data_IF_307755558302
#
_entry.id   IF_307755558302
#
_cell.length_a   1.000
_cell.length_b   1.000
_cell.length_c   1.000
_cell.angle_alpha   90.00
_cell.angle_beta   90.00
_cell.angle_gamma   90.00
#
_symmetry.space_group_name_H-M   'P 1'
#
loop_
_entity.id
_entity.type
_entity.pdbx_description
1 polymer ?
#
# COMPACT_ATOMS: atom_id res chain seq x y z
N UNK A 1 -42.69 -10.67 9.28
CA UNK A 1 -41.62 -9.65 10.15
C UNK A 1 -42.02 -8.03 10.21
N UNK A 2 -41.94 -7.33 11.20
CA UNK A 2 -42.25 -5.76 11.34
C UNK A 2 -41.01 -5.09 11.00
N UNK A 3 -40.90 -4.22 9.59
CA UNK A 3 -39.67 -3.24 9.12
C UNK A 3 -39.41 -2.29 10.24
N UNK A 4 -40.43 -1.99 10.69
CA UNK A 4 -40.68 -1.26 11.51
C UNK A 4 -40.01 -1.17 12.63
N UNK A 5 -39.80 -2.33 13.56
CA UNK A 5 -39.22 -2.82 14.23
C UNK A 5 -37.40 -2.83 13.90
N UNK A 6 -37.73 -3.15 12.80
CA UNK A 6 -35.95 -2.86 12.18
C UNK A 6 -35.40 -1.94 12.00
N UNK A 7 -36.17 -0.92 11.76
CA UNK A 7 -35.68 0.63 11.61
C UNK A 7 -35.07 0.88 12.94
N UNK A 8 -36.02 0.96 14.06
CA UNK A 8 -35.89 1.31 14.98
C UNK A 8 -34.59 0.48 16.02
N UNK A 9 -34.11 -0.63 15.31
CA UNK A 9 -33.02 -1.31 15.93
C UNK A 9 -32.03 -0.40 15.20
N UNK A 10 -31.91 -0.12 13.82
CA UNK A 10 -31.29 0.85 13.27
C UNK A 10 -30.78 1.80 13.63
N UNK A 11 -32.45 3.01 14.20
CA UNK A 11 -31.60 3.60 14.65
C UNK A 11 -30.95 3.52 16.44
N UNK A 12 -31.18 2.97 17.43
CA UNK A 12 -30.56 2.12 18.05
C UNK A 12 -29.35 2.28 17.86
N UNK A 13 -28.62 1.34 16.83
CA UNK A 13 -27.48 1.25 16.73
C UNK A 13 -27.03 2.38 16.15
N UNK A 14 -27.32 3.41 15.82
CA UNK A 14 -26.84 5.03 15.01
C UNK A 14 -26.22 5.58 16.33
N UNK A 15 -27.43 5.40 17.24
CA UNK A 15 -27.50 6.44 18.37
C UNK A 15 -26.15 6.25 19.58
N UNK A 16 -25.97 4.68 19.79
CA UNK A 16 -24.55 4.32 20.29
C UNK A 16 -23.37 4.38 19.20
N UNK A 17 -23.46 4.72 18.08
CA UNK A 17 -22.51 4.06 17.02
C UNK A 17 -21.92 6.05 17.70
N UNK A 18 -22.72 7.41 17.42
CA UNK A 18 -22.54 8.26 17.63
C UNK A 18 -22.18 8.83 19.00
N UNK A 19 -22.28 7.44 20.11
CA UNK A 19 -22.01 7.94 21.80
C UNK A 19 -20.66 7.21 21.45
N UNK A 20 -19.92 6.65 20.28
CA UNK A 20 -18.60 5.85 20.37
C UNK A 20 -18.71 4.75 21.06
N UNK A 21 -19.86 3.99 21.58
CA UNK A 21 -20.32 2.97 21.92
C UNK A 21 -20.35 1.69 20.79
N UNK A 22 -18.78 1.51 20.08
CA UNK A 22 -19.00 0.53 18.98
C UNK A 22 -19.42 -0.58 19.44
N UNK A 23 -19.17 -1.23 21.00
CA UNK A 23 -19.58 -2.65 21.17
C UNK A 23 -20.90 -2.71 21.23
N UNK A 24 -21.43 -1.83 21.87
CA UNK A 24 -23.12 -1.99 21.98
C UNK A 24 -23.56 -1.48 20.56
N UNK A 25 -23.28 -0.83 19.52
CA UNK A 25 -24.04 -0.19 18.09
C UNK A 25 -23.63 -1.68 17.30
N UNK A 26 -22.28 -2.36 17.26
CA UNK A 26 -22.08 -3.99 16.72
C UNK A 26 -23.37 -4.59 17.00
N UNK A 27 -23.31 -5.06 18.14
CA UNK A 27 -25.05 -5.83 18.94
C UNK A 27 -26.27 -5.43 18.48
N UNK A 28 -26.16 -3.91 18.37
CA UNK A 28 -27.53 -3.74 17.68
C UNK A 28 -27.60 -3.95 16.40
N UNK A 29 -26.39 -3.61 15.57
CA UNK A 29 -26.69 -4.30 14.32
C UNK A 29 -26.77 -5.35 14.04
N UNK A 30 -26.26 -6.19 14.80
CA UNK A 30 -26.36 -7.37 14.42
C UNK A 30 -27.51 -8.41 14.83
N UNK A 31 -28.07 -7.62 15.87
CA UNK A 31 -30.03 -7.98 16.01
C UNK A 31 -30.57 -7.72 14.96
N UNK A 32 -30.42 -6.85 14.30
CA UNK A 32 -31.32 -5.98 13.04
C UNK A 32 -31.14 -7.20 12.01
N UNK A 33 -29.29 -7.39 11.66
CA UNK A 33 -29.63 -8.32 10.62
C UNK A 33 -29.88 -9.95 11.01
N UNK A 34 -29.44 -10.36 11.67
CA UNK A 34 -30.73 -11.51 12.77
C UNK A 34 -31.99 -11.43 12.25
N UNK A 35 -32.53 -10.31 13.04
CA UNK A 35 -33.68 -10.62 12.15
C UNK A 35 -34.68 -10.64 10.84
N UNK A 36 -33.69 -9.91 9.89
CA UNK A 36 -33.78 -10.11 8.76
C UNK A 36 -33.18 -11.22 8.01
N UNK A 37 -32.37 -11.90 8.61
CA UNK A 37 -32.10 -13.59 8.03
C UNK A 37 -32.77 -14.49 8.80
N UNK A 38 -33.25 -14.49 9.95
CA UNK A 38 -34.19 -15.43 10.47
C UNK A 38 -35.87 -15.44 9.98
N UNK A 39 -35.90 -14.05 9.12
CA UNK A 39 -37.04 -14.21 8.88
C UNK A 39 -37.75 -15.06 7.41
N UNK A 40 -36.60 -15.79 7.10
CA UNK A 40 -36.96 -16.57 5.85
C UNK A 40 -37.14 -15.82 4.52
N UNK A 41 -37.07 -14.53 4.36
CA UNK A 41 -37.24 -13.31 3.27
C UNK A 41 -36.15 -13.57 2.35
N UNK A 42 -36.19 -13.68 1.41
CA UNK A 42 -34.97 -13.34 0.36
C UNK A 42 -34.98 -11.91 0.42
N UNK A 43 -33.76 -11.30 0.79
CA UNK A 43 -33.37 -10.06 0.87
C UNK A 43 -33.70 -9.19 -0.77
N UNK A 44 -33.17 -9.96 -1.35
CA UNK A 44 -33.15 -9.47 -3.19
C UNK A 44 -34.59 -8.81 -3.63
N UNK A 45 -35.66 -9.74 -2.50
CA UNK A 45 -36.92 -9.49 -3.44
C UNK A 45 -37.76 -8.23 -3.08
N UNK A 46 -37.33 -8.16 -1.91
CA UNK A 46 -38.11 -6.38 -1.29
C UNK A 46 -36.99 -5.74 -0.96
N UNK A 47 -37.25 -4.16 -1.90
CA UNK A 47 -36.60 -3.54 -1.97
C UNK A 47 -35.86 -2.37 -0.88
N UNK A 48 -36.94 -2.86 0.24
CA UNK A 48 -37.23 -1.88 1.29
C UNK A 48 -36.44 -2.51 2.30
N UNK A 49 -36.45 -4.02 2.15
CA UNK A 49 -35.33 -4.98 2.92
C UNK A 49 -34.59 -5.10 2.97
N UNK A 50 -34.19 -5.00 1.10
CA UNK A 50 -32.66 -5.23 0.28
C UNK A 50 -31.99 -3.47 1.09
N UNK A 51 -32.40 -2.62 1.29
CA UNK A 51 -32.10 -1.12 1.42
C UNK A 51 -31.62 -1.05 2.84
N UNK A 52 -32.49 -1.95 3.99
CA UNK A 52 -32.83 -1.71 5.31
C UNK A 52 -31.14 -2.85 6.02
N UNK A 53 -31.17 -4.31 4.83
CA UNK A 53 -30.27 -4.85 5.44
C UNK A 53 -28.79 -4.51 4.72
N UNK A 54 -28.66 -3.80 3.51
CA UNK A 54 -27.53 -3.01 3.12
C UNK A 54 -27.13 -1.87 4.33
N UNK A 55 -28.22 -1.40 4.99
CA UNK A 55 -27.53 -0.06 5.82
C UNK A 55 -26.78 -0.91 7.24
N UNK A 56 -28.12 -1.50 7.62
CA UNK A 56 -27.59 -2.51 8.94
C UNK A 56 -26.23 -3.28 8.75
N UNK A 57 -25.95 -4.03 7.73
CA UNK A 57 -24.78 -4.67 7.62
C UNK A 57 -23.40 -3.79 7.38
N UNK A 58 -23.70 -2.64 6.11
CA UNK A 58 -22.73 -2.16 6.03
C UNK A 58 -22.63 -1.07 7.49
N UNK A 59 -23.32 -0.81 8.28
CA UNK A 59 -22.66 -0.38 8.99
C UNK A 59 -22.12 -0.94 10.74
N UNK A 60 -22.92 -2.49 10.67
CA UNK A 60 -21.92 -3.31 11.45
C UNK A 60 -20.41 -3.82 11.00
N UNK A 61 -20.38 -3.74 9.73
CA UNK A 61 -18.94 -3.58 9.21
C UNK A 61 -18.04 -2.52 9.61
N UNK A 62 -18.85 -1.31 9.64
CA UNK A 62 -17.52 -0.36 9.84
C UNK A 62 -17.27 -0.33 11.61
N UNK A 63 -18.29 -0.66 12.36
CA UNK A 63 -18.23 -1.18 13.82
C UNK A 63 -16.94 -2.09 14.40
N UNK A 64 -17.61 -3.28 13.38
CA UNK A 64 -15.85 -4.29 13.30
C UNK A 64 -14.50 -3.49 12.51
N UNK A 65 -14.58 -2.83 11.81
CA UNK A 65 -13.54 -2.15 10.89
C UNK A 65 -12.88 -1.39 12.43
N UNK A 66 -14.14 -0.24 12.87
CA UNK A 66 -13.34 0.69 13.96
C UNK A 66 -12.95 0.17 15.17
N UNK A 67 -13.11 -1.30 15.58
CA UNK A 67 -12.71 -2.40 16.81
C UNK A 67 -11.54 -2.95 16.33
N UNK A 68 -11.02 -2.88 15.04
CA UNK A 68 -10.13 -3.45 14.66
C UNK A 68 -10.27 -5.27 14.36
N UNK A 69 -11.73 -5.38 14.33
CA UNK A 69 -12.09 -6.57 14.31
C UNK A 69 -12.17 -7.05 12.65
N UNK A 70 -11.46 -6.97 12.30
CA UNK A 70 -11.40 -6.94 10.61
C UNK A 70 -12.03 -8.46 9.70
N UNK A 71 -12.14 -9.74 10.38
CA UNK A 71 -12.47 -10.41 9.79
C UNK A 71 -13.59 -10.70 9.14
N UNK A 72 -14.06 -10.23 10.66
CA UNK A 72 -15.36 -10.12 11.15
C UNK A 72 -15.84 -8.94 9.97
N UNK A 73 -15.18 -7.75 10.20
CA UNK A 73 -15.88 -6.86 8.94
C UNK A 73 -15.32 -7.34 7.34
N UNK A 74 -14.97 -8.23 7.15
CA UNK A 74 -14.85 -8.89 5.85
C UNK A 74 -15.62 -9.74 5.40
N UNK A 75 -15.93 -10.88 6.30
CA UNK A 75 -17.21 -11.40 6.23
C UNK A 75 -18.44 -10.78 5.81
N UNK A 76 -18.48 -9.43 6.34
CA UNK A 76 -19.99 -8.90 6.74
C UNK A 76 -20.28 -8.32 5.01
N UNK A 77 -18.96 -7.85 4.58
CA UNK A 77 -18.96 -7.30 3.47
C UNK A 77 -18.23 -7.96 2.13
N UNK A 78 -18.30 -9.13 2.63
CA UNK A 78 -18.49 -10.15 1.48
C UNK A 78 -19.59 -10.90 1.12
N UNK A 79 -21.12 -10.48 2.36
CA UNK A 79 -22.12 -10.55 2.28
C UNK A 79 -22.85 -9.83 1.70
N UNK A 80 -22.54 -8.38 2.02
CA UNK A 80 -23.01 -7.26 0.92
C UNK A 80 -22.68 -7.07 -0.10
N UNK A 81 -21.30 -7.50 -0.43
CA UNK A 81 -20.83 -7.26 -1.91
C UNK A 81 -21.62 -8.43 -2.87
N UNK A 82 -22.11 -9.60 -2.41
CA UNK A 82 -23.09 -10.49 -3.41
C UNK A 82 -24.37 -9.87 -3.55
N UNK A 83 -25.04 -8.98 -2.90
CA UNK A 83 -26.18 -8.59 -2.91
C UNK A 83 -25.91 -7.28 -3.68
N UNK A 84 -25.17 -6.60 -3.46
CA UNK A 84 -24.49 -5.61 -4.32
C UNK A 84 -23.68 -5.07 -4.64
N UNK A 85 -22.74 -5.57 -5.83
CA UNK A 85 -21.74 -5.73 -5.85
C UNK A 85 -20.77 -4.24 -6.04
N UNK A 86 -21.90 -3.10 -6.29
CA UNK A 86 -21.37 -2.20 -6.33
C UNK A 86 -21.23 -1.34 -5.00
N UNK A 87 -21.73 -1.71 -3.74
CA UNK A 87 -21.49 -0.87 -3.12
C UNK A 87 -20.32 -0.36 -2.26
N UNK A 88 -20.14 0.97 -2.62
CA UNK A 88 -19.30 1.93 -2.26
C UNK A 88 -18.67 1.96 -1.08
N UNK A 89 -19.59 1.91 -0.06
CA UNK A 89 -19.29 1.30 1.54
C UNK A 89 -18.26 0.05 2.22
N UNK A 90 -19.57 -1.11 1.44
CA UNK A 90 -18.64 -2.31 1.36
C UNK A 90 -17.20 -2.22 1.16
N UNK A 91 -16.82 -2.02 -0.63
CA UNK A 91 -15.89 -2.08 -1.49
C UNK A 91 -14.72 -1.41 -0.01
N UNK A 92 -14.94 -0.27 -0.09
CA UNK A 92 -13.91 0.75 0.83
C UNK A 92 -13.70 0.10 2.19
N UNK A 93 -14.82 -0.42 2.80
CA UNK A 93 -14.22 -1.37 4.52
C UNK A 93 -13.95 -2.47 4.20
N UNK A 94 -14.20 -3.53 3.01
CA UNK A 94 -13.39 -4.21 3.02
C UNK A 94 -11.97 -4.24 2.41
N UNK A 95 -11.85 -3.25 1.47
CA UNK A 95 -10.48 -2.66 1.21
C UNK A 95 -9.42 -2.36 2.40
N UNK A 96 -10.01 -1.41 3.06
CA UNK A 96 -8.94 -1.32 4.77
C UNK A 96 -8.67 -2.36 6.02
N UNK A 97 -9.99 -3.28 5.60
CA UNK A 97 -9.79 -4.25 6.74
C UNK A 97 -8.53 -5.34 5.82
N UNK A 98 -8.89 -5.67 4.80
CA UNK A 98 -7.50 -6.68 4.15
C UNK A 98 -6.19 -6.07 4.30
N UNK A 99 -6.21 -4.47 3.74
CA UNK A 99 -5.15 -3.79 4.27
C UNK A 99 -4.43 -4.36 6.15
N UNK A 100 -5.24 -3.96 6.69
CA UNK A 100 -4.84 -4.34 8.31
C UNK A 100 -4.04 -5.26 8.40
N UNK A 101 -5.46 -6.35 7.79
CA UNK A 101 -4.83 -7.88 8.19
C UNK A 101 -3.48 -8.15 7.49
N UNK A 102 -3.34 -7.39 6.51
CA UNK A 102 -2.26 -7.83 5.86
C UNK A 102 -0.46 -7.00 6.86
N UNK A 103 -1.19 -6.26 7.20
CA UNK A 103 -0.42 -5.54 7.37
C UNK A 103 -0.19 -5.75 9.44
N UNK A 104 -0.89 -6.72 10.12
CA UNK A 104 -0.50 -7.37 11.46
C UNK A 104 0.80 -8.09 11.40
N UNK A 105 0.86 -7.76 12.71
CA UNK A 105 2.55 -8.10 13.22
C UNK A 105 2.15 -10.11 12.84
N UNK A 106 0.84 -10.51 13.24
CA UNK A 106 0.87 -12.03 12.37
C UNK A 106 1.61 -12.48 11.37
N UNK A 107 1.93 -11.05 10.37
CA UNK A 107 2.61 -11.57 8.94
C UNK A 107 3.19 -10.95 8.91
N UNK A 108 4.66 -10.79 9.91
CA UNK A 108 5.34 -9.68 9.67
C UNK A 108 6.76 -10.49 9.51
N UNK A 109 6.97 -11.68 9.38
CA UNK A 109 8.20 -12.10 9.13
C UNK A 109 8.46 -11.73 7.31
N UNK A 110 9.45 -11.01 6.80
CA UNK A 110 9.76 -10.98 5.77
C UNK A 110 10.28 -12.04 4.60
N UNK A 111 10.78 -13.03 5.50
CA UNK A 111 11.18 -14.96 4.80
C UNK A 111 10.42 -15.56 4.80
N UNK A 112 9.07 -15.34 5.84
CA UNK A 112 8.07 -16.37 6.05
C UNK A 112 7.41 -16.50 4.57
N UNK A 113 7.44 -17.37 3.51
CA UNK A 113 6.73 -17.47 2.31
C UNK A 113 5.39 -17.59 2.75
N UNK A 114 4.99 -18.22 3.65
CA UNK A 114 3.09 -18.18 3.82
C UNK A 114 2.30 -16.95 4.45
N UNK A 115 3.39 -16.27 5.34
CA UNK A 115 3.11 -15.00 5.52
C UNK A 115 3.06 -13.77 4.54
N UNK A 116 4.07 -13.97 3.21
CA UNK A 116 3.86 -13.25 2.56
C UNK A 116 3.13 -13.45 1.12
N UNK A 117 2.68 -15.12 1.39
CA UNK A 117 1.28 -15.09 -0.14
C UNK A 117 0.17 -14.82 0.53
N UNK A 118 -0.50 -15.33 1.90
CA UNK A 118 -1.15 -14.58 2.65
C UNK A 118 -1.17 -12.93 2.36
N UNK A 119 -0.40 -12.17 2.88
CA UNK A 119 -0.17 -10.73 2.69
C UNK A 119 -0.73 -10.24 1.00
N UNK A 120 -0.16 -11.01 -0.10
CA UNK A 120 -0.14 -10.82 -1.69
C UNK A 120 -1.83 -11.24 -1.91
N UNK A 121 -2.55 -12.07 -0.98
CA UNK A 121 -4.11 -12.01 -1.45
C UNK A 121 -4.76 -11.45 -0.95
N UNK A 122 -4.30 -10.88 0.31
CA UNK A 122 -5.37 -9.81 0.87
C UNK A 122 -5.09 -8.24 0.33
N UNK A 123 -3.97 -8.29 -0.04
CA UNK A 123 -3.23 -6.35 -0.75
C UNK A 123 -3.96 -6.83 -2.63
N UNK A 124 -4.12 -8.45 -2.71
CA UNK A 124 -4.45 -8.13 -4.27
C UNK A 124 -6.21 -7.79 -3.98
N UNK A 125 -6.61 -8.67 -2.89
CA UNK A 125 -8.47 -8.35 -2.89
C UNK A 125 -8.65 -6.93 -2.61
N UNK A 126 -7.72 -5.85 -1.57
CA UNK A 126 -7.72 -4.73 -0.98
C UNK A 126 -8.10 -3.41 -2.58
N UNK A 127 -6.66 -3.89 -3.09
CA UNK A 127 -6.60 -3.57 -4.61
C UNK A 127 -7.55 -3.57 -5.29
N UNK A 128 -8.29 -4.54 -5.71
CA UNK A 128 -9.14 -4.98 -6.58
C UNK A 128 -10.58 -4.13 -6.34
N UNK A 129 -10.87 -4.27 -4.77
CA UNK A 129 -12.03 -3.41 -4.17
C UNK A 129 -11.72 -1.36 -4.25
N UNK A 130 -11.08 -1.33 -4.13
CA UNK A 130 -10.12 0.53 -4.12
C UNK A 130 -10.09 0.49 -5.91
N UNK A 131 -10.01 0.02 -7.05
CA UNK A 131 -10.01 0.17 -8.32
C UNK A 131 -11.28 0.10 -9.13
N UNK A 132 -12.29 -0.38 -8.44
CA UNK A 132 -13.51 -0.91 -8.57
C UNK A 132 -14.19 0.42 -7.75
N UNK A 133 -14.08 0.61 -6.90
CA UNK A 133 -14.63 1.84 -5.80
C UNK A 133 -13.97 3.18 -6.81
N UNK A 134 -12.88 3.39 -7.43
CA UNK A 134 -12.55 4.51 -8.14
C UNK A 134 -12.87 4.56 -9.51
N UNK A 135 -13.55 3.99 -9.98
CA UNK A 135 -14.35 3.49 -11.55
C UNK A 135 -16.03 4.21 -10.95
N UNK A 136 -16.20 3.97 -9.85
CA UNK A 136 -17.74 4.26 -9.44
C UNK A 136 -17.67 5.67 -8.56
N UNK A 137 -16.77 5.81 -7.96
CA UNK A 137 -16.64 7.52 -7.41
C UNK A 137 -15.24 8.20 -7.24
N UNK A 138 -14.86 8.92 -7.68
CA UNK A 138 -13.62 9.45 -7.69
C UNK A 138 -13.05 10.11 -6.39
N UNK A 139 -12.55 9.54 -5.35
CA UNK A 139 -12.38 10.10 -4.32
C UNK A 139 -11.00 10.34 -4.03
N UNK A 140 -10.63 11.33 -3.44
CA UNK A 140 -8.52 11.91 -3.25
C UNK A 140 -8.12 10.55 -2.62
N UNK A 141 -8.94 10.02 -0.91
CA UNK A 141 -9.08 9.10 -0.40
C UNK A 141 -8.15 7.66 -0.91
N UNK A 142 -9.24 7.66 -1.81
CA UNK A 142 -9.53 5.89 -2.65
C UNK A 142 -8.03 6.07 -3.45
N UNK A 143 -7.90 7.16 -4.25
CA UNK A 143 -6.41 6.82 -4.79
C UNK A 143 -5.19 7.10 -3.78
N UNK A 144 -5.23 7.85 -2.72
CA UNK A 144 -4.44 7.94 -1.61
C UNK A 144 -4.41 5.90 -1.51
N UNK A 145 -5.35 5.49 -0.51
CA UNK A 145 -4.90 3.99 -0.19
C UNK A 145 -4.66 3.65 -1.93
N UNK A 146 -5.25 3.12 -2.66
CA UNK A 146 -4.75 2.50 -3.80
C UNK A 146 -2.89 2.82 -4.56
N UNK A 147 -2.96 3.80 -4.39
CA UNK A 147 -1.62 4.52 -4.44
C UNK A 147 -0.62 3.56 -3.25
N UNK A 148 -0.76 3.61 -1.99
CA UNK A 148 -0.58 2.83 -0.98
C UNK A 148 -0.20 1.23 -1.39
N UNK A 149 -1.78 0.60 -1.17
CA UNK A 149 -1.77 -0.77 -1.93
C UNK A 149 -0.54 -1.18 -2.73
N UNK A 150 -0.88 -0.37 -4.12
CA UNK A 150 -0.10 -0.77 -4.97
C UNK A 150 1.08 -0.68 -4.38
N UNK A 151 2.04 0.18 -4.04
CA UNK A 151 3.57 0.05 -3.41
C UNK A 151 3.47 -0.83 -2.59
N UNK A 152 3.24 -1.70 -1.73
CA UNK A 152 3.22 -2.75 -0.97
C UNK A 152 3.09 -3.75 -2.03
N UNK A 153 2.19 -4.22 -2.41
CA UNK A 153 2.00 -4.95 -3.08
C UNK A 153 3.09 -5.87 -4.51
N UNK A 154 3.60 -4.17 -4.57
CA UNK A 154 5.29 -4.81 -5.31
C UNK A 154 6.44 -5.32 -4.78
N UNK A 155 6.08 -4.74 -3.59
CA UNK A 155 7.35 -5.51 -2.21
C UNK A 155 7.14 -6.70 -1.99
N UNK A 156 5.94 -7.18 -2.02
CA UNK A 156 5.53 -8.50 -1.40
C UNK A 156 5.61 -9.39 -2.63
N UNK A 157 5.31 -9.04 -3.75
CA UNK A 157 5.60 -9.85 -5.21
C UNK A 157 7.31 -9.98 -5.58
N UNK A 158 7.61 -9.00 -4.89
CA UNK A 158 9.68 -8.82 -5.09
C UNK A 158 10.11 -9.69 -4.24
N UNK A 159 9.59 -9.62 -2.72
CA UNK A 159 10.01 -10.90 -1.61
C UNK A 159 10.02 -12.24 -2.03
N UNK A 160 8.75 -12.82 -2.45
CA UNK A 160 7.85 -13.99 -3.02
C UNK A 160 8.67 -14.46 -4.22
N UNK A 161 8.76 -13.45 -5.35
CA UNK A 161 9.99 -14.24 -6.33
C UNK A 161 11.60 -14.35 -6.10
N UNK A 162 11.77 -13.72 -4.38
CA UNK A 162 13.27 -13.89 -4.45
C UNK A 162 13.56 -15.38 -3.99
N UNK A 163 11.85 -16.07 -2.54
CA UNK A 163 12.07 -16.76 -2.21
C UNK A 163 11.53 -18.12 -3.03
N UNK A 164 10.05 -17.54 -3.64
CA UNK A 164 9.55 -18.98 -4.73
C UNK A 164 9.87 -18.33 -5.85
N UNK A 165 10.74 -18.81 -7.04
CA UNK A 165 10.57 -18.25 -8.26
C UNK A 165 9.31 -18.42 -8.87
N UNK A 166 8.96 -19.73 -8.30
CA UNK A 166 7.91 -20.19 -9.08
C UNK A 166 6.44 -19.72 -9.33
N UNK A 167 6.18 -18.84 -8.06
CA UNK A 167 5.29 -18.50 -7.27
C UNK A 167 4.31 -17.72 -8.64
N UNK A 168 4.68 -16.93 -10.06
CA UNK A 168 4.11 -16.03 -10.34
C UNK A 168 2.86 -16.98 -11.13
N UNK A 169 4.03 -18.30 -12.16
CA UNK A 169 3.26 -19.70 -12.58
C UNK A 169 2.22 -20.10 -12.13
N UNK A 170 2.51 -20.60 -10.77
CA UNK A 170 1.11 -20.74 -9.96
C UNK A 170 -0.02 -20.15 -9.28
N UNK A 171 0.62 -18.51 -9.46
CA UNK A 171 -0.46 -18.01 -8.89
C UNK A 171 -1.67 -17.57 -10.63
N UNK A 172 -0.49 -17.66 -11.45
CA UNK A 172 -1.86 -17.37 -12.94
C UNK A 172 -2.51 -19.03 -13.19
N UNK A 173 -1.82 -20.11 -12.47
CA UNK A 173 -2.94 -21.22 -12.07
C UNK A 173 -4.06 -21.03 -12.19
N UNK A 174 -4.26 -20.97 -10.61
CA UNK A 174 -4.66 -20.46 -9.61
C UNK A 174 -6.17 -19.62 -10.14
N UNK A 175 -6.06 -18.05 -10.39
CA UNK A 175 -7.24 -17.57 -10.69
C UNK A 175 -7.72 -17.90 -11.85
N UNK A 176 -6.64 -18.59 -13.03
CA UNK A 176 -7.86 -19.40 -14.01
C UNK A 176 -8.49 -20.26 -13.60
N UNK A 177 -8.34 -20.98 -12.80
CA UNK A 177 -9.12 -22.06 -11.89
C UNK A 177 -10.21 -21.71 -11.25
N UNK A 178 -10.06 -20.25 -10.38
CA UNK A 178 -11.21 -19.67 -9.82
C UNK A 178 -11.80 -18.64 -10.69
N UNK A 179 -11.59 -18.27 -11.65
CA UNK A 179 -12.35 -17.69 -12.77
C UNK A 179 -13.30 -18.79 -13.28
N UNK A 180 -12.95 -20.42 -13.25
CA UNK A 180 -13.41 -21.83 -14.21
C UNK A 180 -14.73 -22.17 -12.75
N UNK A 181 -14.09 -22.07 -11.47
CA UNK A 181 -15.08 -22.76 -10.40
C UNK A 181 -16.00 -21.64 -10.19
N UNK A 182 -16.09 -20.37 -10.36
CA UNK A 182 -16.84 -19.45 -10.23
C UNK A 182 -18.27 -19.61 -11.29
N UNK A 183 -18.15 -20.06 -12.61
CA UNK A 183 -19.18 -20.42 -13.25
C UNK A 183 -19.80 -21.75 -12.92
N UNK A 184 -18.88 -23.06 -12.25
CA UNK A 184 -19.44 -24.19 -12.51
C UNK A 184 -20.07 -24.03 -10.39
N UNK A 185 -20.71 -23.00 -9.89
CA UNK A 185 -21.54 -23.02 -8.78
C UNK A 185 -23.05 -22.17 -8.60
N UNK A 186 -23.32 -22.81 -10.04
CA UNK A 186 -24.76 -21.79 -10.00
C UNK A 186 -25.35 -22.73 -10.99
N UNK A 187 -25.13 -24.01 -10.96
CA UNK A 187 -26.66 -25.26 -11.13
C UNK A 187 -27.70 -25.15 -10.42
N UNK A 188 -28.56 -23.80 -10.48
CA UNK A 188 -29.93 -24.02 -10.62
C UNK A 188 -30.66 -22.90 -10.99
N UNK A 189 -31.28 -22.50 -11.96
CA UNK A 189 -32.13 -21.48 -12.49
C UNK A 189 -31.44 -20.88 -13.52
N UNK A 190 -30.83 -21.31 -14.68
CA UNK A 190 -30.72 -20.71 -16.25
C UNK A 190 -32.61 -20.64 -16.55
N UNK A 191 -33.12 -19.49 -16.46
CA UNK A 191 -33.78 -19.12 -17.98
C UNK A 191 -34.09 -17.44 -17.31
N UNK A 192 -33.84 -16.52 -18.22
CA UNK A 192 -34.59 -15.76 -18.12
C UNK A 192 -33.82 -14.35 -18.58
N UNK A 193 -32.65 -14.02 -18.64
CA UNK A 193 -31.67 -12.81 -18.89
C UNK A 193 -30.91 -13.55 -20.77
N UNK A 194 -30.91 -13.70 -21.18
CA UNK A 194 -30.52 -13.81 -22.92
C UNK A 194 -30.68 -12.44 -23.98
N UNK A 195 -32.18 -12.22 -23.66
CA UNK A 195 -32.66 -10.91 -24.64
C UNK A 195 -32.56 -9.49 -24.19
N UNK A 196 -31.22 -9.27 -23.93
CA UNK A 196 -30.63 -7.95 -23.65
C UNK A 196 -29.34 -7.92 -23.81
N UNK A 197 -28.38 -8.64 -24.51
CA UNK A 197 -27.19 -9.02 -24.63
C UNK A 197 -26.61 -8.85 -26.56
N UNK A 198 -27.30 -7.38 -27.34
CA UNK A 198 -26.75 -7.00 -28.60
C UNK A 198 -26.57 -5.73 -28.90
N UNK A 199 -25.97 -5.20 -27.88
CA UNK A 199 -26.39 -3.27 -28.26
C UNK A 199 -24.85 -2.75 -27.67
N UNK A 200 -23.89 -3.20 -27.01
CA UNK A 200 -22.94 -3.01 -26.23
C UNK A 200 -21.66 -3.56 -26.17
N UNK A 201 -21.50 -4.34 -27.03
CA UNK A 201 -19.90 -5.13 -27.50
C UNK A 201 -19.04 -4.23 -27.91
N UNK A 202 -19.22 -2.83 -28.18
CA UNK A 202 -18.43 -1.79 -28.67
C UNK A 202 -17.71 -1.22 -27.78
N UNK A 203 -17.88 -0.92 -26.27
CA UNK A 203 -16.82 -0.60 -25.41
C UNK A 203 -16.55 -1.59 -24.21
N UNK A 204 -16.39 -2.64 -24.59
CA UNK A 204 -15.86 -3.40 -23.33
C UNK A 204 -14.07 -4.10 -24.20
N UNK A 205 -13.52 -3.64 -24.95
CA UNK A 205 -12.19 -4.21 -25.22
C UNK A 205 -11.01 -2.68 -24.78
N UNK A 206 -11.37 -2.73 -23.87
CA UNK A 206 -10.24 -2.02 -22.58
C UNK A 206 -10.20 -3.25 -21.66
N UNK A 207 -10.36 -4.40 -22.07
CA UNK A 207 -9.41 -5.27 -20.64
C UNK A 207 -7.99 -5.26 -21.57
N UNK A 208 -7.04 -4.64 -21.35
CA UNK A 208 -5.75 -5.78 -21.68
C UNK A 208 -5.21 -5.92 -20.26
N UNK A 209 -4.74 -7.50 -20.31
CA UNK A 209 -4.74 -8.00 -19.04
C UNK A 209 -2.93 -7.76 -19.21
N UNK A 210 -2.27 -6.47 -18.89
CA UNK A 210 -0.90 -5.63 -19.21
C UNK A 210 0.09 -7.48 -18.62
N UNK A 211 0.50 -7.10 -19.13
CA UNK A 211 2.19 -8.39 -18.74
C UNK A 211 2.45 -7.91 -17.97
N UNK A 212 3.52 -8.75 -17.17
CA UNK A 212 4.02 -8.41 -16.37
C UNK A 212 5.52 -7.44 -16.71
N UNK A 213 5.65 -7.30 -17.86
CA UNK A 213 6.49 -6.45 -18.81
C UNK A 213 5.84 -5.04 -18.58
N UNK A 214 4.60 -5.19 -18.94
CA UNK A 214 3.88 -3.76 -19.04
C UNK A 214 3.70 -2.84 -17.71
N UNK A 215 3.53 -3.83 -16.93
CA UNK A 215 2.92 -3.53 -15.61
C UNK A 215 4.33 -3.23 -14.66
N UNK A 216 5.83 -4.07 -15.16
CA UNK A 216 6.90 -3.33 -14.31
C UNK A 216 7.33 -1.80 -15.25
N UNK A 217 6.84 -1.86 -16.52
CA UNK A 217 6.90 -0.74 -17.64
C UNK A 217 6.18 0.52 -16.66
N UNK A 218 5.07 0.13 -16.56
CA UNK A 218 4.21 1.25 -15.97
C UNK A 218 4.69 1.41 -14.17
N UNK A 219 5.02 0.49 -13.50
CA UNK A 219 5.48 0.72 -12.04
C UNK A 219 7.07 1.62 -12.49
N UNK A 220 7.61 1.27 -13.13
CA UNK A 220 9.19 1.96 -13.67
C UNK A 220 8.85 3.23 -14.20
N UNK A 221 7.64 3.55 -14.90
CA UNK A 221 7.28 4.98 -15.59
C UNK A 221 6.81 5.62 -14.25
N UNK A 222 5.92 5.20 -13.24
CA UNK A 222 5.30 6.15 -12.42
C UNK A 222 6.82 6.60 -11.05
N UNK A 223 7.29 5.51 -10.77
CA UNK A 223 8.73 5.81 -10.31
C UNK A 223 9.33 7.05 -10.53
N UNK A 224 9.59 6.79 -12.16
CA UNK A 224 10.43 7.71 -12.85
C UNK A 224 9.76 9.26 -12.67
N UNK A 225 8.11 9.19 -13.07
CA UNK A 225 7.56 10.12 -12.87
C UNK A 225 7.84 10.70 -11.90
N UNK A 226 7.46 9.91 -10.39
CA UNK A 226 7.49 10.84 -9.21
C UNK A 226 8.94 11.41 -9.07
N UNK A 227 9.87 10.23 -9.20
CA UNK A 227 11.23 10.99 -8.88
C UNK A 227 11.97 12.50 -9.86
N UNK A 228 11.12 12.08 -11.46
CA UNK A 228 10.91 13.44 -12.25
C UNK A 228 10.55 14.50 -11.42
N UNK A 229 9.13 14.46 -11.03
CA UNK A 229 8.40 15.14 -10.26
C UNK A 229 9.40 16.19 -9.08
N UNK A 230 9.83 14.95 -8.18
CA UNK A 230 10.58 15.56 -7.23
C UNK A 230 11.56 16.60 -7.28
N UNK A 231 12.38 16.00 -8.58
CA UNK A 231 13.88 16.87 -9.01
C UNK A 231 13.18 17.82 -10.03
N UNK A 232 11.99 18.30 -10.53
CA UNK A 232 12.12 19.42 -11.24
C UNK A 232 11.29 20.27 -10.05
N UNK A 233 10.81 20.01 -8.73
CA UNK A 233 10.35 20.77 -8.03
C UNK A 233 11.16 22.18 -7.53
N UNK A 234 10.69 23.28 -6.79
CA UNK A 234 11.98 24.86 -6.76
C UNK A 234 12.21 24.28 -5.15
N UNK A 235 10.88 23.71 -4.03
CA UNK A 235 11.09 23.46 -2.52
C UNK A 235 11.89 22.74 -2.55
N UNK A 236 12.54 22.87 -1.44
CA UNK A 236 13.44 21.92 -0.48
C UNK A 236 12.64 20.94 0.37
N UNK A 237 12.55 20.22 0.97
CA UNK A 237 11.94 18.99 1.64
C UNK A 237 11.51 20.00 3.57
N UNK A 238 10.64 20.19 3.55
CA UNK A 238 10.49 20.99 4.88
C UNK A 238 10.96 20.95 6.19
N UNK A 239 11.46 19.00 6.03
CA UNK A 239 11.46 18.44 7.37
C UNK A 239 12.14 17.33 7.09
N UNK A 240 12.79 16.56 8.37
CA UNK A 240 13.84 15.59 7.98
C UNK A 240 12.49 14.40 7.53
N UNK A 241 11.42 14.35 7.92
CA UNK A 241 9.99 13.12 7.29
C UNK A 241 10.12 13.04 6.27
N UNK A 242 9.83 14.58 5.74
CA UNK A 242 9.77 15.10 3.90
C UNK A 242 10.56 14.13 2.94
N UNK A 243 12.15 14.55 3.75
CA UNK A 243 13.61 14.19 3.20
C UNK A 243 13.71 12.32 3.05
N UNK A 244 12.91 12.10 4.10
CA UNK A 244 13.25 10.70 3.90
C UNK A 244 12.13 9.81 3.17
N UNK A 245 11.20 10.69 3.27
CA UNK A 245 9.94 9.77 2.01
C UNK A 245 10.41 9.91 0.87
N UNK A 246 11.04 11.20 0.44
CA UNK A 246 11.58 11.48 -0.84
C UNK A 246 12.44 10.72 -1.15
N UNK A 247 13.86 10.66 -0.52
CA UNK A 247 15.25 9.86 -0.11
C UNK A 247 14.44 8.11 -0.85
N UNK A 248 13.86 7.85 0.21
CA UNK A 248 12.95 7.01 -0.51
C UNK A 248 12.68 6.39 -1.94
N UNK A 249 12.07 7.53 -2.45
CA UNK A 249 11.78 7.19 -3.76
C UNK A 249 12.70 6.77 -4.94
N UNK A 250 13.60 7.36 -4.36
CA UNK A 250 14.88 6.78 -5.23
C UNK A 250 16.21 5.75 -4.75
N UNK A 251 15.46 5.41 -3.73
CA UNK A 251 16.40 3.63 -3.23
C UNK A 251 16.74 2.64 -4.01
N UNK A 252 16.26 2.61 -5.73
CA UNK A 252 16.41 2.00 -6.44
C UNK A 252 16.77 2.54 -7.79
N UNK A 253 17.17 4.08 -7.87
CA UNK A 253 17.36 4.66 -9.03
C UNK A 253 18.85 5.70 -8.32
N UNK A 254 20.20 4.89 -8.64
CA UNK A 254 21.43 5.57 -7.60
C UNK A 254 21.73 6.62 -8.77
N UNK A 255 21.24 6.91 -10.00
CA UNK A 255 21.43 8.41 -10.97
C UNK A 255 20.61 9.33 -10.35
N UNK A 256 19.30 9.26 -10.43
CA UNK A 256 18.04 10.37 -9.72
C UNK A 256 18.47 10.32 -8.31
N UNK A 257 18.48 9.60 -7.34
CA UNK A 257 19.74 9.61 -6.16
C UNK A 257 20.27 10.82 -6.02
N UNK A 258 21.76 10.27 -6.93
CA UNK A 258 22.58 11.82 -7.69
C UNK A 258 22.61 12.72 -7.70
N UNK A 259 21.56 13.23 -8.68
CA UNK A 259 20.92 14.29 -9.00
C UNK A 259 19.90 14.96 -7.91
N UNK A 260 19.31 13.74 -7.13
CA UNK A 260 18.51 14.60 -5.89
C UNK A 260 19.59 15.45 -4.84
N UNK A 261 20.98 14.94 -4.37
CA UNK A 261 21.43 14.71 -3.94
C UNK A 261 22.15 16.11 -4.12
N UNK A 262 22.41 16.25 -5.48
CA UNK A 262 23.26 17.45 -6.10
C UNK A 262 22.58 18.55 -5.67
N UNK A 263 21.05 18.47 -6.21
CA UNK A 263 20.26 19.20 -5.79
C UNK A 263 19.95 20.45 -4.63
N UNK A 264 20.01 19.69 -3.58
CA UNK A 264 19.65 20.00 -2.05
C UNK A 264 21.18 20.87 -1.60
N UNK A 265 20.59 21.76 -0.72
CA UNK A 265 21.57 22.26 -0.03
C UNK A 265 22.61 21.70 1.13
N UNK A 266 23.34 21.62 1.48
CA UNK A 266 24.62 20.62 2.15
C UNK A 266 23.95 20.91 3.53
N UNK A 267 23.73 22.09 4.03
CA UNK A 267 23.46 22.17 5.33
C UNK A 267 22.30 20.90 5.83
N UNK A 268 20.81 20.67 4.91
CA UNK A 268 20.21 19.86 5.20
C UNK A 268 20.56 18.56 5.38
N UNK A 269 21.78 18.07 5.05
CA UNK A 269 22.21 16.74 5.71
C UNK A 269 22.74 16.67 7.08
N UNK A 270 23.07 17.76 7.43
CA UNK A 270 23.77 18.10 9.05
C UNK A 270 22.30 18.03 10.08
N UNK A 271 20.90 18.50 9.36
CA UNK A 271 19.77 18.65 9.85
C UNK A 271 19.36 17.22 10.11
N UNK A 272 19.67 16.22 9.00
CA UNK A 272 18.80 15.00 8.55
C UNK A 272 19.31 14.28 9.83
N UNK A 273 21.12 14.34 9.61
CA UNK A 273 21.54 12.87 10.38
C UNK A 273 21.83 13.25 11.66
N UNK A 274 21.04 14.31 11.97
CA UNK A 274 21.25 14.92 13.75
C UNK A 274 20.10 13.98 14.10
N UNK A 275 18.69 13.38 13.71
CA UNK A 275 17.94 12.60 13.71
C UNK A 275 18.40 11.63 14.72
N UNK A 276 17.35 10.89 15.69
CA UNK A 276 17.87 10.10 16.67
C UNK A 276 17.34 8.69 15.38
N UNK A 277 16.45 8.36 14.83
CA UNK A 277 15.68 7.68 13.96
C UNK A 277 16.32 7.34 12.77
N UNK A 278 17.37 7.91 12.30
CA UNK A 278 17.60 8.11 10.89
C UNK A 278 18.18 6.72 10.21
N UNK A 279 17.90 6.37 9.52
CA UNK A 279 17.95 5.24 8.98
C UNK A 279 19.86 4.79 8.74
N UNK A 280 20.56 3.76 8.99
CA UNK A 280 22.23 3.50 8.50
C UNK A 280 22.66 3.70 7.05
N UNK A 281 21.52 2.97 6.63
CA UNK A 281 21.48 2.33 4.92
C UNK A 281 21.64 3.54 3.97
N UNK A 282 21.14 4.78 4.07
CA UNK A 282 20.88 5.81 3.73
C UNK A 282 22.26 6.41 3.76
N UNK A 283 23.46 6.27 4.78
CA UNK A 283 24.97 6.91 4.06
C UNK A 283 25.60 6.29 3.38
N UNK A 284 25.35 4.52 3.18
CA UNK A 284 25.53 3.41 2.13
C UNK A 284 25.03 3.92 0.48
N UNK A 285 23.90 4.39 0.53
CA UNK A 285 23.24 4.64 -0.44
C UNK A 285 23.42 5.63 -0.96
N UNK A 286 23.36 6.71 -0.59
CA UNK A 286 24.73 8.01 -0.70
C UNK A 286 26.13 7.72 -1.26
N UNK A 287 26.92 7.17 -0.51
CA UNK A 287 28.20 6.61 -1.28
C UNK A 287 28.19 5.69 -2.06
N UNK A 288 27.06 4.63 -2.70
CA UNK A 288 27.10 4.05 -3.61
C UNK A 288 26.56 5.02 -4.95
N UNK A 289 25.69 6.08 -5.07
CA UNK A 289 25.06 6.89 -6.06
C UNK A 289 26.06 7.65 -6.22
N UNK A 290 26.96 8.32 -5.18
CA UNK A 290 28.26 9.15 -5.78
C UNK A 290 28.84 8.49 -6.85
N UNK A 291 29.46 7.09 -5.69
CA UNK A 291 30.69 6.06 -6.97
C UNK A 291 30.41 5.95 -8.17
N UNK A 292 28.80 5.71 -8.64
CA UNK A 292 28.32 5.41 -9.41
C UNK A 292 28.37 6.45 -10.68
N UNK A 293 28.01 7.86 -10.32
CA UNK A 293 27.65 8.67 -11.09
C UNK A 293 28.08 10.42 -11.05
N UNK A 294 29.05 10.38 -9.76
CA UNK A 294 30.14 11.50 -9.70
C UNK A 294 30.52 12.44 -10.74
N UNK A 295 30.54 13.14 -10.93
CA UNK A 295 31.53 13.90 -12.08
C UNK A 295 32.70 14.82 -11.04
N UNK A 296 33.31 14.96 -12.00
CA UNK A 296 34.78 16.09 -11.06
C UNK A 296 34.51 17.25 -10.47
N UNK A 297 32.96 18.04 -11.67
CA UNK A 297 32.91 18.93 -11.69
C UNK A 297 31.78 19.39 -10.03
N UNK A 298 31.24 17.98 -9.69
CA UNK A 298 30.44 18.03 -8.46
C UNK A 298 31.10 17.66 -6.81
N UNK A 299 32.62 17.54 -7.47
CA UNK A 299 33.64 16.81 -6.30
C UNK A 299 33.39 18.48 -5.02
N UNK A 300 33.65 19.34 -5.19
CA UNK A 300 33.86 20.30 -4.06
C UNK A 300 32.39 20.62 -3.42
N UNK A 301 31.50 20.21 -3.80
CA UNK A 301 29.94 19.77 -3.12
C UNK A 301 29.55 18.80 -2.38
N UNK A 302 30.10 17.47 -3.25
CA UNK A 302 30.38 16.21 -2.31
C UNK A 302 30.92 16.39 -0.89
N UNK A 303 32.16 17.47 -0.97
CA UNK A 303 33.17 16.56 0.48
C UNK A 303 32.53 18.14 0.97
N UNK A 304 31.73 18.73 1.02
CA UNK A 304 30.92 19.89 1.85
C UNK A 304 29.80 18.55 2.24
N UNK A 305 29.12 18.08 1.32
CA UNK A 305 27.77 16.81 1.98
C UNK A 305 28.72 15.69 2.82
N UNK A 306 29.55 15.64 2.98
CA UNK A 306 30.36 14.50 3.75
C UNK A 306 30.48 15.23 5.21
N UNK A 307 31.01 16.64 4.59
CA UNK A 307 31.69 17.70 5.77
C UNK A 307 30.51 17.62 6.95
N UNK A 308 29.33 17.86 6.37
CA UNK A 308 27.84 18.17 7.21
C UNK A 308 27.13 16.76 7.64
N UNK A 309 27.59 15.96 7.44
CA UNK A 309 26.74 14.45 7.87
C UNK A 309 28.22 13.94 9.07
N UNK A 310 29.74 14.96 9.05
CA UNK A 310 30.79 13.78 10.04
C UNK A 310 29.98 14.14 11.46
N UNK A 311 29.73 15.51 11.86
CA UNK A 311 29.90 15.96 13.29
C UNK A 311 27.92 15.58 14.01
N UNK A 312 27.70 14.70 13.13
CA UNK A 312 25.99 14.60 13.49
C UNK A 312 25.94 13.20 14.70
N UNK A 313 25.12 12.89 15.40
CA UNK A 313 24.70 12.15 16.52
C UNK A 313 25.12 10.43 15.73
N UNK A 314 24.06 10.53 14.31
CA UNK A 314 23.80 9.22 13.49
C UNK A 314 24.67 8.82 12.95
N UNK A 315 25.56 10.13 12.50
CA UNK A 315 27.17 9.63 11.98
C UNK A 315 27.98 8.58 12.42
N UNK A 316 28.27 8.83 14.22
CA UNK A 316 28.81 8.60 14.52
C UNK A 316 27.72 6.78 15.56
N UNK A 317 26.93 6.71 14.87
CA UNK A 317 25.65 5.41 15.04
C UNK A 317 26.54 4.62 14.12
N UNK A 318 26.17 5.24 12.80
CA UNK A 318 26.23 4.56 11.48
C UNK A 318 28.07 4.05 11.43
N UNK A 319 29.00 4.95 11.53
CA UNK A 319 30.32 4.39 11.37
C UNK A 319 30.78 2.92 12.69
N UNK A 320 29.98 2.89 13.58
CA UNK A 320 30.16 1.36 14.12
C UNK A 320 29.44 0.36 13.33
N UNK A 321 28.50 0.90 12.55
CA UNK A 321 28.00 -0.38 11.77
C UNK A 321 28.76 -0.72 10.64
N UNK A 322 29.56 0.17 10.27
CA UNK A 322 30.22 0.10 8.82
C UNK A 322 31.18 -0.56 8.39
N UNK A 323 31.25 -1.99 7.82
CA UNK A 323 32.09 -2.86 7.57
C UNK A 323 33.35 -2.25 6.99
N UNK A 324 34.51 -3.52 7.16
CA UNK A 324 35.56 -2.86 6.51
C UNK A 324 36.10 -2.49 5.01
N UNK A 325 34.90 -3.55 4.64
CA UNK A 325 34.42 -3.30 2.84
C UNK A 325 33.94 -1.63 2.39
N UNK A 326 32.70 -1.13 2.98
CA UNK A 326 32.49 -0.33 3.11
C UNK A 326 33.21 1.43 3.40
N UNK A 327 34.12 0.69 4.23
CA UNK A 327 35.43 2.01 4.67
C UNK A 327 36.29 2.12 3.39
N UNK A 328 36.46 0.90 2.64
CA UNK A 328 37.39 0.81 1.34
C UNK A 328 36.63 1.55 0.51
N UNK A 329 35.34 1.63 0.33
CA UNK A 329 34.78 1.98 -0.66
C UNK A 329 34.35 3.70 -0.18
N UNK A 330 34.62 4.09 1.38
CA UNK A 330 34.91 5.31 1.45
C UNK A 330 35.69 5.99 0.94
N UNK A 331 36.69 5.29 1.79
CA UNK A 331 38.69 5.32 1.64
C UNK A 331 38.47 6.20 -0.36
N UNK A 332 38.10 5.26 -0.92
CA UNK A 332 38.37 4.96 -2.61
C UNK A 332 37.70 6.18 -3.04
N UNK A 333 36.56 6.95 -2.48
CA UNK A 333 35.63 7.80 -2.85
C UNK A 333 36.43 9.08 -2.57
N UNK A 334 36.90 9.06 -1.09
CA UNK A 334 37.35 10.47 -0.81
C UNK A 334 38.67 10.74 -1.29
N UNK A 335 39.52 10.03 -1.79
CA UNK A 335 40.52 9.89 -2.64
C UNK A 335 39.85 10.83 -3.98
N UNK A 336 39.07 9.67 -4.39
CA UNK A 336 38.52 10.42 -6.04
C UNK A 336 38.37 11.65 -6.15
N UNK A 337 37.82 12.17 -5.18
CA UNK A 337 36.57 13.30 -4.88
C UNK A 337 37.77 14.49 -3.89
N UNK A 338 38.93 14.54 -3.90
CA UNK A 338 40.14 15.34 -3.06
C UNK A 338 39.66 15.76 -1.81
N UNK A 339 39.11 14.79 -1.13
CA UNK A 339 38.29 15.34 -0.18
C UNK A 339 39.33 15.24 1.51
N UNK A 340 39.73 16.01 1.95
CA UNK A 340 40.70 16.70 3.34
C UNK A 340 40.60 15.77 4.14
N UNK A 341 41.98 15.55 4.86
CA UNK A 341 42.87 14.63 5.63
C UNK A 341 41.97 14.40 6.58
N UNK A 342 41.23 15.77 7.19
CA UNK A 342 40.16 15.76 8.23
C UNK A 342 38.87 14.87 8.19
N UNK A 343 38.47 15.10 6.91
CA UNK A 343 37.74 13.63 7.19
C UNK A 343 37.79 12.13 7.05
N UNK A 344 38.97 12.05 6.20
CA UNK A 344 39.58 10.50 6.35
C UNK A 344 39.70 10.00 7.56
N UNK A 345 40.36 11.19 8.76
CA UNK A 345 40.02 10.97 10.61
C UNK A 345 38.86 10.90 10.70
N UNK A 346 37.65 11.70 10.30
CA UNK A 346 36.35 11.86 11.08
C UNK A 346 35.56 9.94 10.48
N UNK A 347 35.93 9.57 9.34
CA UNK A 347 35.26 8.99 8.89
C UNK A 347 35.97 7.32 9.02
N UNK A 348 37.42 7.47 10.09
CA UNK A 348 37.91 6.11 10.76
C UNK A 348 38.66 5.31 9.57
N UNK A 349 39.28 6.31 8.65
CA UNK A 349 39.48 5.16 7.22
C UNK A 349 41.01 5.61 7.38
N UNK A 350 41.58 5.75 8.07
CA UNK A 350 43.33 5.65 8.34
C UNK A 350 43.83 4.69 8.82
#
# INVERSE_FOLDING_TARGET
MDLKQVEQIKEQGNSLFKQKDLKSAAIAFQNGVDLIEKSGQNVSDNKDLKTLYLQLSTNLALCHLNQNQHFEAIQICNKVLKIDPDNTKALYRRALSNKAQAESQLYSDPKDLESLRIKDGLFSQARADLEKLNTLEENKAVKQELSYIVKESVKIKIALKNLDPTYQNEKKKQEVEEEKQNQDKDSDIQEVVINKSKKNNENLKISQNFTLQELNEVTKNAFDKMAEQILSRKENPQNTFQYEQEFDTFKKHSDKLYLYIKKLPTDIYKKVFSKKDYPPTYLLLILDAINKHSKQEDYPLLVEVFQNIKDTYKFNMCLMQITKDEKKSFSNLFKTIGAPEDLFKSYKLL
#
